data_IF_083537816324
#
_entry.id   IF_083537816324
#
_cell.length_a   1.000
_cell.length_b   1.000
_cell.length_c   1.000
_cell.angle_alpha   90.00
_cell.angle_beta   90.00
_cell.angle_gamma   90.00
#
_symmetry.space_group_name_H-M   'P 1'
#
loop_
_entity.id
_entity.type
_entity.pdbx_description
1 polymer ?
#
# COMPACT_ATOMS: atom_id res chain seq x y z
N UNK A 1 29.75 2.02 19.33
CA UNK A 1 28.73 2.90 18.95
C UNK A 1 29.11 3.70 17.42
N UNK A 2 29.91 4.10 17.00
CA UNK A 2 30.30 4.26 15.36
C UNK A 2 29.97 3.56 14.47
N UNK A 3 30.16 2.20 15.05
CA UNK A 3 30.00 0.98 13.66
C UNK A 3 28.79 0.73 13.51
N UNK A 4 27.60 0.98 14.80
CA UNK A 4 26.17 0.55 14.56
C UNK A 4 25.86 1.37 13.58
N UNK A 5 26.09 2.70 13.47
CA UNK A 5 26.12 3.98 11.98
C UNK A 5 26.16 3.62 10.76
N UNK A 6 27.38 2.93 10.73
CA UNK A 6 28.38 2.61 9.27
C UNK A 6 27.45 1.44 8.72
N UNK A 7 26.77 0.39 9.36
CA UNK A 7 26.33 -0.72 9.54
C UNK A 7 24.75 -0.28 8.88
N UNK A 8 24.13 0.27 9.59
CA UNK A 8 22.59 0.81 9.00
C UNK A 8 23.03 1.69 7.97
N UNK A 9 23.97 2.18 7.34
CA UNK A 9 24.33 2.81 6.07
C UNK A 9 24.57 1.67 5.16
N UNK A 10 24.31 0.65 5.51
CA UNK A 10 25.18 -0.33 4.46
C UNK A 10 23.77 -1.33 3.97
N UNK A 11 22.49 -1.10 4.08
CA UNK A 11 21.34 -1.44 3.41
C UNK A 11 20.37 -0.59 3.33
N UNK A 12 21.21 0.93 2.93
CA UNK A 12 20.15 1.68 2.01
C UNK A 12 20.44 1.69 0.55
N UNK A 13 19.71 0.76 -0.41
CA UNK A 13 20.02 0.73 -1.96
C UNK A 13 20.04 1.87 -1.80
N UNK A 14 21.10 2.81 -2.36
CA UNK A 14 21.06 4.52 -2.38
C UNK A 14 19.79 4.59 -3.86
N UNK A 15 18.30 5.28 -2.93
CA UNK A 15 17.47 5.66 -3.57
C UNK A 15 17.44 7.34 -2.95
N UNK A 16 16.86 7.80 -3.81
CA UNK A 16 16.62 9.22 -3.53
C UNK A 16 15.63 9.14 -2.28
N UNK A 17 15.09 10.16 -1.69
CA UNK A 17 14.19 10.52 -0.61
C UNK A 17 12.69 10.01 -1.26
N UNK A 18 12.62 10.90 -2.40
CA UNK A 18 11.61 10.24 -3.28
C UNK A 18 11.20 8.58 -3.57
N UNK A 19 11.81 7.99 -4.00
CA UNK A 19 11.78 6.66 -4.32
C UNK A 19 11.86 5.99 -2.69
N UNK A 20 12.45 6.31 -2.07
CA UNK A 20 12.60 5.51 -0.18
C UNK A 20 11.55 5.62 -0.12
N UNK A 21 10.25 6.85 -0.06
CA UNK A 21 8.97 6.78 0.50
C UNK A 21 8.19 5.77 -0.65
N UNK A 22 8.27 6.67 -1.92
CA UNK A 22 7.54 5.18 -2.54
C UNK A 22 7.11 3.98 -2.37
N UNK A 23 8.99 3.13 -2.29
CA UNK A 23 9.07 2.18 -2.08
C UNK A 23 8.75 1.37 -0.45
N UNK A 24 8.59 2.47 0.20
CA UNK A 24 7.66 1.99 1.70
C UNK A 24 6.42 1.97 1.70
N UNK A 25 5.83 3.27 1.05
CA UNK A 25 4.34 3.38 0.78
C UNK A 25 3.64 2.06 0.16
N UNK A 26 4.30 1.96 -1.00
CA UNK A 26 3.72 0.91 -1.64
C UNK A 26 4.04 -0.62 -1.37
N UNK A 27 5.09 -0.80 -0.30
CA UNK A 27 5.39 -2.25 0.60
C UNK A 27 4.09 -2.56 1.72
N UNK A 28 3.97 -0.97 2.27
CA UNK A 28 3.33 -1.17 3.22
C UNK A 28 1.72 -1.03 2.79
N UNK A 29 1.16 -0.83 1.75
CA UNK A 29 0.20 -0.96 0.95
C UNK A 29 -0.51 -2.36 0.56
N UNK A 30 1.22 -3.08 -0.14
CA UNK A 30 0.81 -4.76 -0.56
C UNK A 30 0.53 -4.90 0.51
N UNK A 31 1.42 -5.58 1.33
CA UNK A 31 0.81 -5.99 2.49
C UNK A 31 -0.60 -6.35 3.22
N UNK A 32 -1.17 -4.39 2.93
CA UNK A 32 -2.06 -4.37 4.31
C UNK A 32 -3.81 -4.96 2.62
N UNK A 33 -3.18 -4.69 1.28
CA UNK A 33 -4.08 -5.12 0.17
C UNK A 33 -3.94 -6.50 0.54
N UNK A 34 -2.92 -7.57 0.62
CA UNK A 34 -3.22 -8.92 0.45
C UNK A 34 -3.63 -9.06 1.65
N UNK A 35 -3.23 -8.81 3.02
CA UNK A 35 -4.30 -9.07 4.32
C UNK A 35 -6.02 -8.55 3.92
N UNK A 36 -6.17 -7.65 3.57
CA UNK A 36 -7.76 -7.70 3.18
C UNK A 36 -8.30 -8.26 2.17
N UNK A 37 -7.93 -8.86 1.06
CA UNK A 37 -7.92 -9.74 0.29
C UNK A 37 -8.27 -11.09 1.00
N UNK A 38 -7.06 -11.64 1.84
CA UNK A 38 -6.62 -12.78 2.78
C UNK A 38 -8.28 -12.95 3.58
N UNK A 39 -8.09 -11.84 4.49
CA UNK A 39 -9.61 -11.99 5.07
C UNK A 39 -11.32 -12.23 4.48
N UNK A 40 -11.38 -11.38 3.42
CA UNK A 40 -12.57 -11.50 2.56
C UNK A 40 -12.68 -12.29 2.19
N UNK A 41 -11.40 -13.21 1.48
CA UNK A 41 -11.45 -14.63 1.31
C UNK A 41 -12.28 -15.68 2.07
N UNK A 42 -11.59 -15.60 3.86
CA UNK A 42 -12.23 -16.28 4.70
C UNK A 42 -13.14 -15.94 5.43
N UNK A 43 -14.36 -15.16 4.73
CA UNK A 43 -15.40 -14.39 5.45
C UNK A 43 -16.40 -15.05 4.05
N UNK A 44 -16.05 -15.35 2.92
CA UNK A 44 -16.91 -15.39 1.99
C UNK A 44 -17.14 -14.40 0.83
N UNK A 45 -16.85 -13.12 1.63
CA UNK A 45 -16.80 -12.03 0.78
C UNK A 45 -16.17 -11.96 -0.66
N UNK A 46 -15.94 -12.52 -1.48
CA UNK A 46 -14.59 -12.59 -2.10
C UNK A 46 -15.23 -12.36 -3.71
N UNK A 47 -16.46 -11.59 -3.47
CA UNK A 47 -17.26 -11.42 -5.23
C UNK A 47 -16.86 -10.43 -5.68
N UNK A 48 -16.43 -9.38 -4.89
CA UNK A 48 -16.27 -8.12 -5.51
C UNK A 48 -15.00 -8.04 -5.71
N UNK A 49 -14.69 -7.06 -6.99
CA UNK A 49 -12.77 -6.47 -6.93
C UNK A 49 -12.77 -5.51 -5.97
N UNK A 50 -11.78 -5.72 -5.51
CA UNK A 50 -11.34 -3.82 -4.21
C UNK A 50 -10.97 -3.07 -5.05
N UNK A 51 -11.53 -1.50 -4.33
CA UNK A 51 -11.20 -0.45 -5.14
C UNK A 51 -10.02 0.40 -4.09
N UNK A 52 -9.90 1.42 -4.58
CA UNK A 52 -8.90 2.33 -4.07
C UNK A 52 -9.75 3.05 -2.85
N UNK A 53 -11.27 3.28 -3.07
CA UNK A 53 -11.71 3.51 -1.74
C UNK A 53 -11.63 2.61 -0.85
N UNK A 54 -12.22 1.56 -0.88
CA UNK A 54 -12.04 0.41 -0.01
C UNK A 54 -11.09 0.68 1.22
N UNK A 55 -9.69 0.52 -0.12
CA UNK A 55 -8.13 0.62 0.55
C UNK A 55 -8.50 1.56 1.25
N UNK A 56 -8.37 2.74 0.64
CA UNK A 56 -8.03 4.22 1.55
C UNK A 56 -8.81 4.05 2.73
N UNK A 57 -10.01 4.13 2.60
CA UNK A 57 -10.93 3.85 3.63
C UNK A 57 -10.53 2.73 5.17
N UNK A 58 -10.20 1.47 4.72
CA UNK A 58 -9.49 0.70 5.43
C UNK A 58 -7.86 1.28 6.34
N UNK A 59 -6.68 1.53 5.26
CA UNK A 59 -6.15 2.26 5.93
C UNK A 59 -6.24 3.36 6.86
N UNK A 60 -7.28 4.66 6.35
CA UNK A 60 -7.53 5.53 7.49
C UNK A 60 -8.17 5.12 8.98
N UNK A 61 -8.57 3.68 8.70
CA UNK A 61 -9.77 3.50 10.01
C UNK A 61 -8.21 2.41 11.03
N UNK A 62 -7.52 1.73 10.16
CA UNK A 62 -6.18 1.44 11.13
C UNK A 62 -5.98 2.08 11.37
N UNK A 63 -5.28 3.29 10.85
CA UNK A 63 -4.84 4.59 11.92
C UNK A 63 -5.60 5.37 12.74
N UNK A 64 -7.08 5.35 12.72
CA UNK A 64 -7.94 6.13 13.66
C UNK A 64 -7.90 5.15 14.84
N UNK A 65 -8.40 3.83 14.97
CA UNK A 65 -8.24 3.00 16.11
C UNK A 65 -6.73 3.06 16.51
N UNK A 66 -5.30 3.33 16.20
CA UNK A 66 -4.17 3.44 16.76
C UNK A 66 -3.63 2.09 16.81
N UNK A 67 -3.65 1.27 15.74
CA UNK A 67 -3.48 -0.61 16.13
C UNK A 67 -2.08 -0.23 14.94
N UNK A 68 -1.80 1.12 14.66
CA UNK A 68 -0.57 1.56 13.52
C UNK A 68 0.14 2.36 14.15
N UNK A 69 1.13 2.90 14.86
CA UNK A 69 1.48 3.80 15.50
C UNK A 69 3.19 4.64 14.12
N UNK A 70 3.14 4.28 13.54
CA UNK A 70 4.61 4.07 12.25
C UNK A 70 3.80 4.16 11.01
N UNK A 71 2.45 4.61 10.80
CA UNK A 71 1.86 4.36 9.25
C UNK A 71 2.16 5.54 8.62
N UNK A 72 2.69 5.72 7.17
CA UNK A 72 2.84 6.16 6.49
C UNK A 72 1.95 7.30 5.76
N UNK A 73 2.09 8.45 5.93
CA UNK A 73 1.49 9.04 5.09
C UNK A 73 0.81 8.39 3.65
N UNK A 74 -0.76 7.73 3.93
CA UNK A 74 -1.42 7.59 2.65
C UNK A 74 -2.23 8.34 2.10
N UNK A 75 -2.22 8.34 0.57
CA UNK A 75 -2.99 8.92 -0.17
C UNK A 75 -3.82 8.51 -1.19
N UNK A 76 -5.17 8.68 -1.56
CA UNK A 76 -5.47 7.57 -2.86
C UNK A 76 -4.79 7.46 -4.55
N UNK A 77 -3.59 8.81 -4.04
CA UNK A 77 -3.17 8.29 -5.70
C UNK A 77 -1.88 6.91 -5.25
N UNK A 78 -1.35 6.49 -3.98
CA UNK A 78 -0.58 5.74 -3.20
C UNK A 78 -1.25 4.78 -3.36
N UNK A 79 -2.61 3.99 -3.14
CA UNK A 79 -3.27 3.23 -3.41
C UNK A 79 -3.23 2.77 -4.50
N UNK A 80 -4.06 3.87 -5.62
CA UNK A 80 -3.53 3.86 -7.30
C UNK A 80 -2.91 3.27 -7.66
N UNK A 81 -1.42 4.32 -7.16
CA UNK A 81 -0.18 3.49 -7.78
C UNK A 81 0.08 2.17 -7.74
N UNK A 82 -0.19 1.55 -6.40
CA UNK A 82 0.07 -0.18 -5.63
C UNK A 82 -0.86 -0.80 -6.54
N UNK A 83 -2.24 -0.28 -6.65
CA UNK A 83 -3.01 -1.92 -7.70
C UNK A 83 -2.21 -1.03 -8.91
N UNK A 84 -1.20 -0.71 -9.67
CA UNK A 84 -0.92 -0.20 -10.49
C UNK A 84 0.32 -1.56 -10.47
N UNK A 85 0.99 -1.09 -9.50
CA UNK A 85 2.27 -2.07 -9.87
C UNK A 85 1.96 -3.51 -9.21
N UNK A 86 1.06 -3.55 -8.64
CA UNK A 86 0.54 -5.03 -8.55
C UNK A 86 0.10 -5.56 -9.42
N UNK A 87 -0.93 -5.09 -10.22
CA UNK A 87 -1.48 -5.57 -11.53
C UNK A 87 0.02 -5.34 -12.38
N UNK A 88 0.38 -4.80 -12.51
CA UNK A 88 1.50 -5.11 -13.57
C UNK A 88 2.93 -6.06 -13.37
N UNK A 89 2.93 -6.71 -11.82
CA UNK A 89 3.50 -7.98 -11.23
C UNK A 89 3.26 -8.76 -11.76
N UNK A 90 1.65 -9.19 -11.75
CA UNK A 90 0.84 -10.55 -11.77
C UNK A 90 -0.17 -10.42 -10.39
N UNK A 91 0.05 -9.79 -9.32
CA UNK A 91 -0.06 -10.08 -8.04
C UNK A 91 -1.08 -9.78 -7.53
N UNK A 92 -1.77 -8.58 -8.78
CA UNK A 92 -3.11 -7.88 -8.25
C UNK A 92 -4.07 -8.37 -9.03
N UNK A 93 -5.49 -8.45 -8.74
CA UNK A 93 -6.60 -8.79 -9.53
C UNK A 93 -7.12 -6.79 -10.23
N UNK A 94 -7.84 -6.86 -11.18
CA UNK A 94 -8.23 -6.06 -11.36
C UNK A 94 -8.96 -5.12 -10.54
N UNK A 95 -8.97 -4.16 -10.13
CA UNK A 95 -9.49 -3.04 -9.82
C UNK A 95 -11.30 -2.70 -10.80
N UNK A 96 -12.21 -2.53 -9.81
CA UNK A 96 -13.39 -1.80 -10.57
C UNK A 96 -12.64 -0.07 -10.89
N UNK A 97 -12.92 0.08 -12.02
CA UNK A 97 -12.37 1.53 -12.55
C UNK A 97 -13.52 2.14 -11.96
N UNK A 98 -13.47 2.95 -11.23
CA UNK A 98 -14.01 4.05 -10.53
C UNK A 98 -12.49 5.34 -11.66
N UNK A 99 -12.12 5.08 -12.63
CA UNK A 99 -11.43 5.73 -13.59
C UNK A 99 -12.14 6.84 -13.98
N UNK A 100 -13.73 7.39 -13.73
CA UNK A 100 -14.36 8.08 -14.22
C UNK A 100 -14.06 9.71 -13.86
N UNK A 101 -13.17 9.56 -12.56
CA UNK A 101 -12.68 10.87 -12.07
C UNK A 101 -11.41 11.52 -12.20
N UNK A 102 -10.81 11.02 -13.00
CA UNK A 102 -9.45 11.31 -13.82
C UNK A 102 -9.52 11.49 -14.99
N UNK A 103 -10.65 12.03 -15.58
CA UNK A 103 -11.08 12.09 -17.13
C UNK A 103 -11.99 13.48 -16.84
N UNK A 104 -11.22 14.58 -16.50
CA UNK A 104 -11.46 16.04 -17.10
C UNK A 104 -10.70 16.69 -17.17
#
# INVERSE_FOLDING_TARGET
MKDLKKTMERISLGFDINTEEILSKTSFLSYHIATYNAVNGELGMADGPVTVDEIFDYINDLKHEGVVTDMPSITKLDVLLTFRLLLKTGLGKQTTNNLAILSN
#
